data_IF_936829148368
#
_entry.id   IF_936829148368
#
_cell.length_a   1.000
_cell.length_b   1.000
_cell.length_c   1.000
_cell.angle_alpha   90.00
_cell.angle_beta   90.00
_cell.angle_gamma   90.00
#
_symmetry.space_group_name_H-M   'P 1'
#
loop_
_entity.id
_entity.type
_entity.pdbx_description
1 polymer ?
#
# COMPACT_ATOMS: atom_id res chain seq x y z
N UNK A 1 19.70 -16.43 -4.06
CA UNK A 1 18.93 -15.37 -5.15
C UNK A 1 19.42 -14.21 -4.69
N UNK A 2 19.75 -13.67 -6.24
CA UNK A 2 20.42 -12.28 -6.31
C UNK A 2 19.65 -11.27 -5.70
N UNK A 3 19.99 -10.48 -4.77
CA UNK A 3 19.42 -9.15 -4.62
C UNK A 3 18.90 -8.73 -5.57
N UNK A 4 19.57 -8.60 -6.83
CA UNK A 4 18.68 -7.64 -7.95
C UNK A 4 17.06 -7.84 -7.80
N UNK A 5 16.71 -9.83 -7.74
CA UNK A 5 15.81 -9.96 -7.59
C UNK A 5 14.74 -9.92 -6.55
N UNK A 6 15.15 -9.68 -5.11
CA UNK A 6 14.01 -8.83 -4.28
C UNK A 6 14.34 -7.44 -4.83
N UNK A 7 15.63 -6.38 -5.22
CA UNK A 7 14.83 -5.41 -5.70
C UNK A 7 14.01 -4.95 -6.32
N UNK A 8 14.04 -5.55 -7.82
CA UNK A 8 13.21 -5.58 -8.88
C UNK A 8 11.75 -5.76 -8.39
N UNK A 9 11.51 -6.83 -7.62
CA UNK A 9 10.19 -7.46 -6.89
C UNK A 9 9.61 -6.34 -6.34
N UNK A 10 10.45 -5.92 -5.63
CA UNK A 10 9.70 -4.71 -4.41
C UNK A 10 9.64 -3.30 -5.22
N UNK A 11 10.14 -3.60 -6.03
CA UNK A 11 10.03 -2.00 -7.28
C UNK A 11 8.39 -2.00 -7.68
N UNK A 12 8.64 -3.49 -8.42
CA UNK A 12 7.65 -3.99 -9.31
C UNK A 12 6.26 -3.79 -8.61
N UNK A 13 5.94 -4.32 -7.45
CA UNK A 13 5.01 -4.64 -6.61
C UNK A 13 4.65 -3.28 -5.68
N UNK A 14 5.55 -2.15 -5.17
CA UNK A 14 5.10 -0.80 -4.88
C UNK A 14 4.59 -0.11 -5.78
N UNK A 15 4.44 -0.16 -7.23
CA UNK A 15 4.11 0.36 -8.09
C UNK A 15 2.10 0.16 -8.40
N UNK A 16 2.04 -0.92 -7.47
CA UNK A 16 0.42 -0.96 -6.86
C UNK A 16 -0.02 -0.37 -5.99
N UNK A 17 1.07 0.01 -4.82
CA UNK A 17 0.83 0.66 -3.35
C UNK A 17 0.14 1.73 -3.72
N UNK A 18 0.15 3.30 -4.67
CA UNK A 18 -0.30 4.32 -4.82
C UNK A 18 -2.09 3.97 -5.28
N UNK A 19 -2.26 3.07 -6.00
CA UNK A 19 -3.52 2.59 -6.35
C UNK A 19 -4.31 2.25 -5.13
N UNK A 20 -3.65 1.39 -4.61
CA UNK A 20 -4.40 1.11 -3.21
C UNK A 20 -4.39 1.62 -2.03
N UNK A 21 -3.73 2.83 -1.79
CA UNK A 21 -3.56 4.18 -1.04
C UNK A 21 -5.01 4.86 -1.50
N UNK A 22 -5.34 5.34 -2.74
CA UNK A 22 -6.45 5.81 -2.90
C UNK A 22 -7.81 4.64 -3.01
N UNK A 23 -7.65 3.84 -2.74
CA UNK A 23 -9.56 3.25 -2.10
C UNK A 23 -10.58 3.35 -1.80
N UNK A 24 -10.14 4.95 -1.10
CA UNK A 24 -11.25 5.98 -0.50
C UNK A 24 -11.93 6.79 -1.60
N UNK A 25 -10.71 6.46 -2.86
CA UNK A 25 -12.04 7.70 -3.84
C UNK A 25 -12.21 6.39 -4.96
N UNK A 26 -12.43 5.12 -4.63
CA UNK A 26 -13.71 4.29 -5.71
C UNK A 26 -14.63 4.64 -5.61
N UNK A 27 -15.29 5.18 -4.96
CA UNK A 27 -17.06 5.93 -4.94
C UNK A 27 -17.00 6.93 -5.85
N UNK A 28 -16.13 7.92 -5.99
CA UNK A 28 -16.37 9.40 -6.78
C UNK A 28 -15.47 8.53 -8.09
N UNK A 29 -14.59 8.02 -8.16
CA UNK A 29 -14.05 7.37 -9.34
C UNK A 29 -15.06 6.38 -10.48
N UNK A 30 -15.89 5.58 -9.45
CA UNK A 30 -16.96 4.82 -10.04
C UNK A 30 -18.04 5.74 -10.90
N UNK A 31 -18.26 7.20 -9.90
CA UNK A 31 -19.73 8.39 -10.49
C UNK A 31 -18.90 8.94 -11.55
N UNK A 32 -17.96 9.28 -11.63
CA UNK A 32 -16.89 9.80 -12.70
C UNK A 32 -16.63 8.72 -13.92
N UNK A 33 -16.71 7.39 -13.57
CA UNK A 33 -16.74 6.49 -14.81
C UNK A 33 -18.20 6.00 -15.46
N UNK A 34 -18.72 6.05 -14.79
CA UNK A 34 -20.08 5.61 -15.70
C UNK A 34 -21.33 6.63 -15.03
N UNK A 35 -21.67 8.15 -14.27
CA UNK A 35 -22.16 9.26 -14.45
C UNK A 35 -21.52 10.36 -15.12
N UNK A 36 -20.65 10.37 -15.69
CA UNK A 36 -19.87 11.50 -15.90
C UNK A 36 -19.71 12.45 -14.79
N UNK A 37 -19.94 12.18 -13.49
CA UNK A 37 -19.66 13.53 -12.69
C UNK A 37 -18.13 13.40 -12.18
N UNK A 38 -17.37 14.27 -12.33
CA UNK A 38 -16.01 14.63 -12.57
C UNK A 38 -15.83 15.39 -11.12
N UNK A 39 -16.01 14.96 -10.01
CA UNK A 39 -15.84 15.90 -8.82
C UNK A 39 -14.69 15.52 -8.23
N UNK A 40 -13.65 16.46 -8.42
CA UNK A 40 -12.69 16.33 -7.31
C UNK A 40 -12.09 17.33 -6.51
N UNK A 41 -12.86 17.08 -4.74
CA UNK A 41 -13.39 17.99 -3.62
C UNK A 41 -14.07 18.77 -4.08
N UNK A 42 -13.53 19.83 -4.29
CA UNK A 42 -14.58 21.23 -4.62
C UNK A 42 -15.05 21.61 -5.51
N UNK A 43 -14.49 21.00 -6.41
CA UNK A 43 -13.56 21.00 -8.09
C UNK A 43 -14.58 20.08 -9.35
N UNK A 44 -15.29 21.07 -10.04
CA UNK A 44 -15.77 20.08 -11.12
C UNK A 44 -14.87 19.99 -12.10
N UNK A 45 -14.75 18.79 -12.27
CA UNK A 45 -13.31 18.87 -13.96
C UNK A 45 -14.19 18.20 -14.76
N UNK A 46 -13.97 18.85 -16.32
CA UNK A 46 -14.13 18.81 -17.51
C UNK A 46 -13.86 17.57 -18.24
N UNK A 47 -13.33 16.49 -18.14
CA UNK A 47 -13.33 15.01 -18.40
C UNK A 47 -12.38 14.40 -17.99
N UNK A 48 -12.91 13.06 -18.03
CA UNK A 48 -12.00 12.13 -17.18
C UNK A 48 -11.03 11.69 -17.21
N UNK A 49 -10.35 12.00 -18.81
CA UNK A 49 -8.64 12.30 -18.31
C UNK A 49 -8.17 12.80 -17.27
N UNK A 50 -8.55 14.27 -17.29
CA UNK A 50 -7.88 15.36 -16.38
C UNK A 50 -8.59 14.67 -15.01
N UNK A 51 -9.65 14.35 -15.04
CA UNK A 51 -10.16 14.12 -13.65
C UNK A 51 -9.22 12.43 -12.92
N UNK A 52 -8.55 11.48 -13.51
CA UNK A 52 -8.31 10.25 -13.35
C UNK A 52 -6.64 10.56 -12.94
N UNK A 53 -5.88 12.42 -13.90
CA UNK A 53 -4.76 12.33 -13.87
C UNK A 53 -5.12 13.29 -11.94
N UNK A 54 -5.71 13.58 -11.96
CA UNK A 54 -5.36 14.01 -10.45
C UNK A 54 -5.56 13.11 -9.35
N UNK A 55 -6.86 12.65 -9.70
CA UNK A 55 -7.00 11.03 -8.78
C UNK A 55 -5.94 10.75 -8.75
N UNK A 56 -5.28 9.79 -9.74
CA UNK A 56 -4.14 9.29 -9.87
C UNK A 56 -2.90 9.48 -9.96
N UNK A 57 -2.35 10.38 -10.85
CA UNK A 57 -1.13 10.51 -11.40
C UNK A 57 -0.24 11.44 -10.55
N UNK A 58 -0.84 12.68 -10.00
CA UNK A 58 -0.22 13.77 -9.85
C UNK A 58 0.84 13.47 -8.37
N UNK A 59 0.13 12.26 -7.69
CA UNK A 59 0.91 12.47 -6.38
C UNK A 59 1.15 10.68 -6.21
N UNK A 60 1.11 10.16 -7.67
CA UNK A 60 1.94 8.80 -7.47
C UNK A 60 2.92 8.47 -7.65
N UNK A 61 3.94 9.35 -7.38
CA UNK A 61 5.69 9.20 -7.56
C UNK A 61 5.74 9.40 -5.81
N UNK A 62 5.49 10.19 -5.27
CA UNK A 62 5.62 10.53 -3.93
C UNK A 62 5.16 9.27 -2.76
N UNK A 63 3.62 9.00 -3.51
CA UNK A 63 2.87 8.11 -2.96
C UNK A 63 3.91 6.30 -3.21
N UNK A 64 4.38 6.40 -4.29
CA UNK A 64 5.39 5.25 -4.90
C UNK A 64 6.43 5.41 -3.55
N UNK A 65 7.18 6.45 -3.91
CA UNK A 65 8.73 6.12 -2.97
C UNK A 65 8.09 5.72 -1.64
N UNK A 66 7.01 6.67 -0.66
CA UNK A 66 7.04 6.62 0.34
C UNK A 66 6.48 4.67 0.69
N UNK A 67 5.84 4.04 -0.21
CA UNK A 67 5.00 2.61 -0.31
C UNK A 67 7.05 1.94 0.09
N UNK A 68 7.82 2.46 -1.02
CA UNK A 68 8.83 1.51 -0.51
C UNK A 68 9.98 1.94 0.45
N UNK A 69 10.26 3.19 0.33
CA UNK A 69 10.94 3.39 1.59
C UNK A 69 10.09 2.90 3.23
N UNK A 70 9.08 3.43 3.30
CA UNK A 70 8.72 3.34 4.35
C UNK A 70 7.82 1.62 5.00
N UNK A 71 7.06 1.28 3.70
CA UNK A 71 6.66 -0.14 3.60
C UNK A 71 7.74 -1.21 3.09
N UNK A 72 8.14 -1.23 2.02
CA UNK A 72 8.69 -2.27 1.46
C UNK A 72 9.83 -2.82 2.17
N UNK A 73 10.81 -1.64 1.52
CA UNK A 73 12.11 -1.43 2.19
C UNK A 73 12.27 -2.21 3.88
N UNK A 74 11.77 -1.38 5.06
CA UNK A 74 11.90 -1.96 6.50
C UNK A 74 11.01 -3.36 6.17
N UNK A 75 10.12 -4.12 5.43
CA UNK A 75 9.72 -5.30 5.36
C UNK A 75 10.68 -5.81 5.43
N UNK A 76 11.19 -6.13 3.95
CA UNK A 76 12.26 -6.40 3.23
C UNK A 76 13.60 -7.25 4.29
N UNK A 77 14.02 -5.40 4.57
CA UNK A 77 14.77 -6.00 6.00
C UNK A 77 14.60 -6.77 7.23
N UNK A 78 13.36 -6.78 7.94
CA UNK A 78 13.00 -7.33 8.56
C UNK A 78 13.17 -8.77 8.47
N UNK A 79 12.03 -9.13 7.30
CA UNK A 79 11.64 -10.63 6.75
C UNK A 79 13.45 -11.32 6.67
N UNK A 80 14.74 -10.50 5.70
CA UNK A 80 15.62 -11.37 5.49
C UNK A 80 16.39 -11.33 7.25
N UNK A 81 16.36 -10.56 8.06
CA UNK A 81 17.03 -11.03 9.28
C UNK A 81 16.36 -12.08 10.39
N UNK A 82 14.85 -12.05 10.25
CA UNK A 82 14.34 -13.53 10.11
C UNK A 82 14.44 -14.77 9.49
N UNK A 83 14.59 -14.39 8.64
CA UNK A 83 14.83 -15.68 7.28
C UNK A 83 16.04 -16.49 7.70
N UNK A 84 17.34 -15.07 8.10
CA UNK A 84 18.86 -16.02 9.07
C UNK A 84 18.64 -16.57 10.01
N UNK A 85 17.44 -16.94 11.09
CA UNK A 85 17.38 -17.79 11.64
C UNK A 85 16.01 -19.16 11.79
N UNK A 86 15.03 -19.05 10.94
CA UNK A 86 14.24 -19.71 10.92
C UNK A 86 13.15 -19.37 9.78
N UNK A 87 12.84 -20.17 8.84
CA UNK A 87 11.82 -19.70 7.95
C UNK A 87 10.39 -18.83 8.18
N UNK A 88 10.03 -17.92 7.43
CA UNK A 88 9.24 -17.19 8.47
C UNK A 88 8.18 -17.34 7.31
N UNK A 89 7.03 -17.96 8.36
CA UNK A 89 5.72 -18.80 7.76
C UNK A 89 4.59 -17.48 6.81
N UNK A 90 4.21 -17.56 5.80
CA UNK A 90 3.03 -16.92 5.46
C UNK A 90 2.43 -16.15 6.44
N UNK A 91 1.93 -16.42 6.92
CA UNK A 91 1.07 -15.55 8.27
C UNK A 91 2.18 -14.64 8.99
N UNK A 92 3.57 -14.86 9.01
CA UNK A 92 4.41 -14.03 9.81
C UNK A 92 4.81 -13.14 8.74
N UNK A 93 4.63 -13.14 7.93
CA UNK A 93 5.29 -12.14 6.88
C UNK A 93 4.02 -11.18 6.38
N UNK A 94 2.62 -11.97 6.47
CA UNK A 94 1.15 -10.99 6.49
C UNK A 94 1.46 -9.74 7.91
N UNK A 95 1.35 -10.32 8.85
CA UNK A 95 1.43 -9.89 9.61
C UNK A 95 2.11 -8.98 10.16
N UNK A 96 3.53 -9.24 9.50
CA UNK A 96 5.07 -8.28 10.07
C UNK A 96 4.52 -6.54 8.96
N UNK A 97 4.36 -7.31 7.75
CA UNK A 97 3.06 -6.10 6.47
C UNK A 97 2.63 -5.10 7.16
N UNK A 98 0.84 -5.87 7.63
CA UNK A 98 0.27 -4.93 8.48
C UNK A 98 1.01 -4.22 9.65
N UNK A 99 1.54 -4.84 9.98
CA UNK A 99 2.14 -4.05 11.04
C UNK A 99 2.73 -2.88 10.91
N UNK A 100 3.61 -3.19 9.78
CA UNK A 100 4.49 -1.81 9.33
C UNK A 100 3.89 -0.43 9.02
N UNK A 101 2.60 -1.21 7.92
CA UNK A 101 1.20 -0.55 7.71
C UNK A 101 0.99 0.29 8.48
N UNK A 102 0.32 -0.16 9.48
CA UNK A 102 -0.57 0.01 11.13
C UNK A 102 0.75 1.08 11.34
N UNK A 103 1.77 0.99 11.58
CA UNK A 103 2.65 1.94 12.29
C UNK A 103 2.93 3.06 11.13
N UNK A 104 3.16 2.75 10.09
CA UNK A 104 3.05 4.03 9.18
C UNK A 104 1.84 4.81 9.39
N UNK A 105 0.42 4.41 8.94
CA UNK A 105 -0.28 4.88 9.13
C UNK A 105 -0.51 5.30 10.69
N UNK A 106 -0.18 4.86 11.83
CA UNK A 106 -0.23 5.71 13.02
C UNK A 106 0.75 7.47 12.50
N UNK A 107 2.15 6.86 12.44
CA UNK A 107 2.75 8.05 12.31
C UNK A 107 2.39 9.16 11.23
N UNK A 108 1.44 8.71 10.60
CA UNK A 108 1.57 9.68 9.73
C UNK A 108 0.03 10.23 9.89
N UNK A 109 -0.95 9.45 10.48
CA UNK A 109 -2.14 10.15 11.00
C UNK A 109 -2.54 10.85 12.57
N UNK A 110 -1.50 10.32 13.37
CA UNK A 110 -1.62 10.88 14.57
C UNK A 110 -1.17 12.47 14.23
N UNK A 111 -0.60 12.81 13.41
CA UNK A 111 -0.33 14.38 13.00
C UNK A 111 -1.76 14.92 12.36
N UNK A 112 -2.44 14.04 12.39
CA UNK A 112 -3.98 14.78 10.98
C UNK A 112 -4.81 14.48 12.06
N UNK A 113 -5.45 13.31 12.85
CA UNK A 113 -6.70 12.87 13.15
C UNK A 113 -6.86 12.64 15.03
N UNK A 114 -6.07 12.13 15.29
CA UNK A 114 -6.66 11.09 16.37
C UNK A 114 -6.66 12.37 17.90
N UNK A 115 -6.72 14.06 17.26
CA UNK A 115 -6.99 14.86 18.09
C UNK A 115 -8.84 15.12 18.15
N UNK A 116 -9.24 15.13 16.92
CA UNK A 116 -10.37 15.16 16.03
C UNK A 116 -11.61 14.43 15.84
N UNK A 117 -10.87 13.20 15.62
CA UNK A 117 -11.70 11.91 15.14
C UNK A 117 -12.11 11.14 16.30
N UNK A 118 -13.60 10.89 16.31
CA UNK A 118 -13.85 9.53 17.11
C UNK A 118 -12.80 8.29 17.16
N UNK A 119 -12.44 7.36 18.18
CA UNK A 119 -11.47 6.57 18.37
C UNK A 119 -11.90 5.29 17.10
N UNK A 120 -12.75 4.90 16.98
CA UNK A 120 -13.99 3.84 16.84
C UNK A 120 -13.66 4.26 14.66
N UNK A 121 -13.72 5.56 14.33
CA UNK A 121 -13.81 5.86 13.14
C UNK A 121 -12.01 5.71 12.63
N UNK A 122 -11.11 5.16 13.10
CA UNK A 122 -9.86 4.89 13.36
C UNK A 122 -9.57 3.16 13.05
N UNK A 123 -10.84 2.70 13.17
CA UNK A 123 -11.15 1.01 13.06
C UNK A 123 -10.56 0.82 11.73
N UNK A 124 -11.37 1.30 11.06
CA UNK A 124 -10.70 1.31 9.15
C UNK A 124 -9.60 1.15 8.66
N UNK A 125 -8.91 1.64 9.17
CA UNK A 125 -7.46 1.95 8.95
C UNK A 125 -6.98 0.30 9.11
N UNK A 126 -7.02 -0.07 10.57
CA UNK A 126 -6.57 -1.25 10.55
C UNK A 126 -7.06 -2.48 9.83
N UNK A 127 -8.36 -2.46 9.71
CA UNK A 127 -9.25 -2.89 8.01
C UNK A 127 -7.99 -3.05 7.34
N UNK A 128 -7.88 -1.49 7.07
CA UNK A 128 -6.93 -1.53 5.85
C UNK A 128 -5.72 -1.90 5.58
N UNK A 129 -4.95 -1.56 7.03
CA UNK A 129 -3.81 -2.34 7.19
C UNK A 129 -3.49 -3.73 6.97
N UNK A 130 -4.40 -4.73 8.03
CA UNK A 130 -4.87 -6.20 7.15
C UNK A 130 -4.95 -6.10 5.90
N UNK A 131 -5.81 -5.42 5.38
CA UNK A 131 -6.03 -5.64 3.40
C UNK A 131 -4.72 -5.81 2.75
N UNK A 132 -4.17 -4.78 3.16
CA UNK A 132 -2.73 -4.11 2.18
C UNK A 132 -1.81 -5.70 3.04
N UNK A 133 -1.79 -6.04 4.55
CA UNK A 133 -0.94 -7.14 4.26
C UNK A 133 -1.10 -8.15 3.40
N UNK A 134 -2.37 -8.81 3.45
CA UNK A 134 -3.11 -9.85 3.13
C UNK A 134 -2.54 -10.24 1.68
N UNK A 135 -3.29 -8.96 0.70
CA UNK A 135 -2.97 -8.36 -0.24
C UNK A 135 -1.22 -8.52 -1.22
N UNK A 136 -0.34 -7.77 -0.15
CA UNK A 136 1.11 -6.91 -0.84
C UNK A 136 1.64 -8.45 -0.31
N UNK A 137 1.39 -9.25 0.63
CA UNK A 137 2.54 -10.34 1.20
C UNK A 137 2.01 -11.58 0.15
N UNK A 138 1.04 -11.97 -0.42
CA UNK A 138 0.66 -13.34 -1.48
C UNK A 138 1.15 -12.36 -2.84
N UNK A 139 0.89 -11.15 -3.30
CA UNK A 139 1.95 -10.96 -4.51
C UNK A 139 3.82 -11.08 -4.24
N UNK A 140 3.59 -10.83 -2.97
CA UNK A 140 5.07 -10.89 -2.89
C UNK A 140 5.97 -12.43 -2.76
N UNK A 141 5.26 -13.18 -1.89
CA UNK A 141 5.26 -14.17 -1.95
C UNK A 141 5.40 -14.70 -3.33
N UNK A 142 4.58 -14.90 -4.23
CA UNK A 142 4.64 -15.40 -5.37
C UNK A 142 6.03 -14.74 -6.21
N UNK A 143 6.14 -13.57 -6.43
CA UNK A 143 6.99 -12.91 -7.15
C UNK A 143 8.63 -13.00 -6.73
N UNK A 144 8.66 -13.06 -5.37
CA UNK A 144 10.02 -12.82 -4.61
C UNK A 144 10.12 -14.33 -4.38
N UNK A 145 9.60 -14.63 -3.21
CA UNK A 145 9.28 -15.48 -2.19
C UNK A 145 9.02 -17.05 -2.24
N UNK A 146 8.37 -17.81 -3.37
CA UNK A 146 8.04 -19.02 -4.18
C UNK A 146 8.77 -19.68 -4.86
N UNK A 147 10.58 -18.87 -5.26
CA UNK A 147 11.29 -19.35 -5.62
C UNK A 147 12.54 -19.32 -5.39
N UNK A 148 12.25 -18.80 -3.29
CA UNK A 148 13.56 -19.62 -2.73
C UNK A 148 13.61 -20.47 -2.16
N UNK A 149 12.33 -21.12 -2.09
CA UNK A 149 11.72 -22.53 -1.21
C UNK A 149 12.44 -23.75 -2.16
N UNK A 150 12.01 -23.62 -3.60
CA UNK A 150 12.90 -24.21 -4.65
C UNK A 150 13.90 -24.76 -4.80
N UNK A 151 14.89 -24.19 -4.45
CA UNK A 151 16.22 -23.78 -4.85
C UNK A 151 17.47 -24.19 -3.77
#
# INVERSE_FOLDING_TARGET
MNLSRKIAGNLLVAMLAPIFFKIGWIPVVFDAVFYNKYKYYDFQIDSLGVFLKHVYLETFIYEYLFAIIIIFLPFQLIKDYLDRKSSVSFFRKMMLLSCIVAVAILLVGTFSNIWWIPWYENFKYLVFSLGFGVLFSSILDVVIDRHIEKS
#
